data_IF_473671664300
#
_entry.id   IF_473671664300
#
_cell.length_a   1.000
_cell.length_b   1.000
_cell.length_c   1.000
_cell.angle_alpha   90.00
_cell.angle_beta   90.00
_cell.angle_gamma   90.00
#
_symmetry.space_group_name_H-M   'P 1'
#
loop_
_entity.id
_entity.type
_entity.pdbx_description
1 polymer ?
#
# COMPACT_ATOMS: atom_id res chain seq x y z
N UNK A 1 5.79 2.93 12.65
CA UNK A 1 4.11 3.00 13.02
C UNK A 1 3.53 1.99 12.18
N UNK A 2 4.18 1.99 11.02
CA UNK A 2 3.05 0.39 9.86
C UNK A 2 3.28 -0.43 10.66
N UNK A 3 4.71 -1.20 11.18
CA UNK A 3 4.64 -2.20 11.58
C UNK A 3 3.72 -2.96 12.32
N UNK A 4 3.19 -1.88 13.63
CA UNK A 4 2.85 -1.75 14.72
C UNK A 4 1.20 -1.94 14.25
N UNK A 5 0.82 -1.45 13.39
CA UNK A 5 -0.67 -1.10 12.75
C UNK A 5 -1.02 -2.66 12.26
N UNK A 6 -0.08 -3.17 11.54
CA UNK A 6 0.14 -4.27 10.78
C UNK A 6 -0.34 -5.51 11.41
N UNK A 7 0.58 -5.49 12.47
CA UNK A 7 0.23 -6.85 13.69
C UNK A 7 -0.82 -6.49 14.41
N UNK A 8 -1.31 -5.17 14.74
CA UNK A 8 -2.62 -5.29 15.32
C UNK A 8 -3.83 -5.56 14.55
N UNK A 9 -3.78 -5.20 13.03
CA UNK A 9 -5.12 -5.78 11.76
C UNK A 9 -5.32 -7.20 12.20
N UNK A 10 -3.57 -8.01 12.00
CA UNK A 10 -3.49 -9.37 12.00
C UNK A 10 -4.51 -9.96 13.49
N UNK A 11 -3.77 -9.44 14.19
CA UNK A 11 -4.26 -10.04 15.26
C UNK A 11 -5.97 -9.80 15.69
N UNK A 12 -6.48 -8.62 14.71
CA UNK A 12 -7.86 -8.63 15.05
C UNK A 12 -8.35 -9.56 14.18
N UNK A 13 -8.35 -9.80 12.92
CA UNK A 13 -8.75 -10.37 12.07
C UNK A 13 -8.88 -11.96 12.16
N UNK A 14 -7.43 -12.26 12.83
CA UNK A 14 -7.54 -13.55 13.60
C UNK A 14 -8.59 -14.03 14.98
N UNK A 15 -9.72 -12.95 15.18
CA UNK A 15 -10.72 -13.49 15.98
C UNK A 15 -11.60 -14.56 15.27
N UNK A 16 -12.44 -15.06 16.65
CA UNK A 16 -13.13 -16.31 15.77
C UNK A 16 -14.55 -15.56 14.86
N UNK A 17 -14.71 -14.70 15.11
CA UNK A 17 -15.91 -13.51 14.67
C UNK A 17 -15.90 -13.46 13.25
N UNK A 18 -14.77 -13.35 12.69
CA UNK A 18 -14.55 -13.42 11.47
C UNK A 18 -14.28 -14.62 10.49
N UNK A 19 -15.62 -14.99 9.52
CA UNK A 19 -15.63 -16.50 9.15
C UNK A 19 -14.51 -16.23 7.71
N UNK A 20 -14.54 -15.41 7.22
CA UNK A 20 -12.64 -14.93 6.05
C UNK A 20 -12.46 -13.45 6.20
N UNK A 21 -11.12 -12.99 5.90
CA UNK A 21 -10.63 -12.26 6.33
C UNK A 21 -9.44 -11.87 4.96
N UNK A 22 -9.13 -10.85 3.95
CA UNK A 22 -8.24 -10.60 2.78
C UNK A 22 -8.31 -9.29 3.49
N UNK A 23 -6.17 -9.42 3.06
CA UNK A 23 -5.55 -8.33 3.19
C UNK A 23 -5.07 -8.32 2.07
N UNK A 24 -5.15 -7.07 1.53
CA UNK A 24 -4.19 -6.26 0.45
C UNK A 24 -3.08 -4.96 0.59
N UNK A 25 -2.48 -4.69 -0.32
CA UNK A 25 -2.20 -4.16 -0.10
C UNK A 25 -1.53 -3.45 -1.17
N UNK A 26 -1.36 -2.05 -1.54
CA UNK A 26 -0.65 -0.83 -2.59
C UNK A 26 0.31 -0.33 -2.06
N UNK A 27 1.10 0.59 -2.68
CA UNK A 27 2.52 1.17 -2.54
C UNK A 27 2.73 2.04 -3.58
N UNK A 28 2.12 3.18 -3.32
CA UNK A 28 2.62 4.33 -4.35
C UNK A 28 3.97 5.81 -4.05
N UNK A 29 4.04 5.76 -4.67
CA UNK A 29 4.88 6.87 -4.43
C UNK A 29 5.00 8.40 -5.64
N UNK A 30 4.64 9.09 -5.52
CA UNK A 30 4.62 10.51 -6.12
C UNK A 30 5.69 11.56 -5.52
N UNK A 31 6.25 11.68 -6.99
CA UNK A 31 7.44 12.28 -7.12
C UNK A 31 7.46 13.18 -8.41
N UNK A 32 7.69 14.64 -8.03
CA UNK A 32 7.47 15.58 -9.44
C UNK A 32 6.32 15.49 -9.73
N UNK A 33 5.36 14.99 -9.14
CA UNK A 33 3.98 14.56 -10.29
C UNK A 33 4.16 13.51 -11.19
N UNK A 34 5.09 12.90 -11.01
CA UNK A 34 5.63 10.94 -11.69
C UNK A 34 5.14 10.59 -10.31
N UNK A 35 4.00 9.24 -11.03
CA UNK A 35 3.62 8.01 -10.09
C UNK A 35 4.34 6.60 -10.21
N UNK A 36 4.83 6.24 -9.32
CA UNK A 36 5.77 4.98 -9.10
C UNK A 36 4.99 3.98 -8.50
N UNK A 37 5.01 2.88 -8.79
CA UNK A 37 4.83 1.82 -8.07
C UNK A 37 5.48 0.92 -7.71
N UNK A 38 5.61 1.10 -6.23
CA UNK A 38 6.91 0.48 -5.29
C UNK A 38 7.15 -0.99 -5.06
N UNK A 39 5.72 -1.67 -5.72
CA UNK A 39 5.77 -2.92 -5.53
C UNK A 39 6.19 -3.82 -6.65
N UNK A 40 6.15 -3.16 -7.78
CA UNK A 40 6.75 -3.98 -8.96
C UNK A 40 8.02 -3.56 -9.16
N UNK A 41 9.18 -3.63 -10.05
CA UNK A 41 10.10 -3.49 -10.81
C UNK A 41 9.86 -2.75 -11.81
N UNK A 42 10.71 -1.45 -12.05
CA UNK A 42 10.58 -0.53 -13.69
C UNK A 42 10.08 -1.42 -14.88
N UNK A 43 10.88 -2.43 -15.26
CA UNK A 43 10.70 -2.96 -16.22
C UNK A 43 9.39 -3.83 -16.51
N UNK A 44 8.67 -3.90 -15.32
CA UNK A 44 6.98 -4.57 -15.17
C UNK A 44 5.93 -3.23 -15.01
N UNK A 45 6.81 -2.15 -14.54
CA UNK A 45 5.63 -1.27 -14.42
C UNK A 45 4.30 -0.56 -15.64
N UNK A 46 3.23 -0.49 -14.92
CA UNK A 46 2.55 -0.41 -15.74
C UNK A 46 2.33 1.73 -15.68
N UNK A 47 1.72 1.95 -16.73
CA UNK A 47 1.34 4.01 -16.68
C UNK A 47 0.21 3.78 -15.76
N UNK A 48 0.64 4.26 -14.76
CA UNK A 48 -0.45 4.60 -13.87
C UNK A 48 -1.06 5.81 -13.99
N UNK A 49 -2.57 6.37 -13.99
CA UNK A 49 -3.24 7.04 -13.89
C UNK A 49 -4.21 7.58 -13.14
N UNK A 50 -4.21 9.06 -12.23
CA UNK A 50 -4.91 9.34 -11.23
C UNK A 50 -6.33 9.45 -12.25
N UNK A 51 -7.74 9.28 -11.36
CA UNK A 51 -9.11 9.21 -12.12
C UNK A 51 -9.89 9.66 -10.73
N UNK A 52 -10.66 10.86 -11.12
CA UNK A 52 -11.83 11.16 -10.37
C UNK A 52 -12.59 9.77 -10.10
N UNK A 53 -13.41 9.41 -9.12
CA UNK A 53 -14.85 8.62 -9.09
C UNK A 53 -16.19 9.55 -8.90
N UNK A 54 -16.50 8.78 -9.67
CA UNK A 54 -18.26 9.15 -9.57
C UNK A 54 -18.80 9.87 -8.03
N UNK A 55 -17.83 9.03 -6.94
CA UNK A 55 -18.28 9.59 -5.48
C UNK A 55 -17.18 10.41 -4.86
N UNK A 56 -16.44 11.33 -5.99
CA UNK A 56 -15.62 12.50 -5.22
C UNK A 56 -14.20 11.53 -4.65
N UNK A 57 -14.53 9.88 -4.75
CA UNK A 57 -13.22 9.46 -4.57
C UNK A 57 -12.09 9.53 -5.98
N UNK A 58 -10.51 9.61 -5.31
CA UNK A 58 -9.86 9.59 -6.14
C UNK A 58 -9.07 7.92 -6.33
N UNK A 59 -8.90 7.47 -7.25
CA UNK A 59 -7.91 6.15 -7.71
C UNK A 59 -6.86 6.22 -8.56
N UNK A 60 -6.17 5.31 -8.31
CA UNK A 60 -4.68 5.35 -9.27
C UNK A 60 -4.97 3.64 -9.70
N UNK A 61 -5.19 4.20 -11.11
CA UNK A 61 -5.46 3.05 -12.30
C UNK A 61 -4.02 2.31 -12.83
N UNK A 62 -4.10 1.16 -12.64
CA UNK A 62 -2.72 0.42 -13.13
C UNK A 62 -2.00 0.44 -11.97
N UNK A 63 -2.19 0.78 -10.78
CA UNK A 63 -1.47 0.48 -9.14
C UNK A 63 -1.61 -1.27 -9.05
N UNK A 64 -0.57 -1.74 -8.50
CA UNK A 64 -0.35 -3.05 -8.20
C UNK A 64 -0.91 -3.26 -6.81
N UNK A 65 -1.88 -4.50 -6.81
CA UNK A 65 -2.40 -4.63 -5.12
C UNK A 65 -1.74 -5.93 -5.15
N UNK A 66 -1.08 -6.62 -3.86
CA UNK A 66 -0.47 -8.06 -3.14
C UNK A 66 -1.23 -8.02 -2.09
N UNK A 67 -1.82 -9.43 -2.22
CA UNK A 67 -2.16 -10.16 -1.18
C UNK A 67 -1.37 -10.32 0.10
N UNK A 68 -1.82 -10.03 1.22
CA UNK A 68 -0.85 -10.15 2.25
C UNK A 68 -1.59 -11.11 3.02
N UNK A 69 -0.89 -12.38 3.63
CA UNK A 69 -1.06 -13.28 4.88
C UNK A 69 -0.83 -13.37 6.12
N UNK A 70 0.77 -12.52 6.13
CA UNK A 70 1.08 -11.97 7.66
C UNK A 70 1.80 -10.45 7.80
N UNK A 71 1.83 -10.47 8.67
CA UNK A 71 2.45 -8.68 9.13
C UNK A 71 3.93 -8.72 8.81
N UNK A 72 4.85 -9.68 8.71
CA UNK A 72 5.74 -9.84 8.18
C UNK A 72 6.26 -9.44 6.87
N UNK A 73 5.31 -9.87 6.29
CA UNK A 73 5.34 -9.46 4.70
C UNK A 73 5.26 -7.95 4.29
N UNK A 74 4.14 -7.31 5.28
CA UNK A 74 3.98 -5.46 5.33
C UNK A 74 5.56 -5.56 5.51
N UNK A 75 6.28 -5.89 6.34
CA UNK A 75 7.67 -5.33 7.07
C UNK A 75 8.72 -5.52 5.35
N UNK A 76 8.45 -6.62 4.98
CA UNK A 76 9.53 -7.05 3.94
C UNK A 76 9.35 -6.58 2.90
N UNK A 77 7.97 -5.81 2.45
CA UNK A 77 7.23 -4.96 1.17
C UNK A 77 8.27 -3.29 2.01
N UNK A 78 7.98 -3.02 2.88
CA UNK A 78 8.23 -1.80 3.39
C UNK A 78 9.86 -1.46 3.30
N UNK A 79 10.54 -2.40 3.57
CA UNK A 79 12.01 -2.57 3.36
C UNK A 79 12.56 -2.58 1.98
N UNK A 80 12.12 -3.65 1.29
CA UNK A 80 12.00 -3.27 -0.39
C UNK A 80 11.90 -1.90 -1.34
N UNK A 81 11.04 -1.46 -0.37
CA UNK A 81 10.68 -0.27 -1.46
C UNK A 81 11.48 1.11 -0.80
N UNK A 82 12.10 0.36 0.29
CA UNK A 82 13.01 1.71 0.99
C UNK A 82 14.24 1.91 0.14
N UNK A 83 14.57 0.48 0.24
CA UNK A 83 15.76 0.00 -0.63
C UNK A 83 16.02 0.81 -2.03
N UNK A 84 14.77 0.48 -3.10
CA UNK A 84 14.42 0.93 -4.72
C UNK A 84 14.53 2.66 -3.84
N UNK A 85 14.28 3.37 -3.15
CA UNK A 85 13.84 4.78 -3.09
C UNK A 85 15.48 5.10 -2.76
N UNK A 86 16.20 4.53 -1.90
CA UNK A 86 17.69 5.07 -1.95
C UNK A 86 18.71 4.36 -2.97
N UNK A 87 18.22 3.95 -3.67
CA UNK A 87 19.06 3.40 -5.11
C UNK A 87 18.64 4.68 -6.29
N UNK A 88 17.23 5.03 -6.08
CA UNK A 88 17.15 6.37 -7.00
C UNK A 88 17.16 7.11 -6.56
N UNK A 89 17.38 7.40 -5.30
CA UNK A 89 18.06 8.88 -4.49
C UNK A 89 19.42 9.13 -4.89
N UNK A 90 20.61 8.03 -5.01
CA UNK A 90 21.87 7.54 -6.00
C UNK A 90 22.16 7.76 -7.12
N UNK A 91 20.95 7.40 -7.81
CA UNK A 91 21.67 7.08 -9.55
C UNK A 91 20.69 8.58 -9.99
N UNK A 92 19.53 8.95 -9.69
CA UNK A 92 18.47 9.40 -10.08
C UNK A 92 18.98 10.87 -9.54
N UNK A 93 19.95 11.65 -8.31
CA UNK A 93 19.77 12.72 -7.84
C UNK A 93 18.09 13.24 -7.22
N UNK A 94 17.10 12.00 -7.27
CA UNK A 94 16.07 12.07 -6.85
C UNK A 94 16.14 12.17 -5.30
N UNK A 95 15.69 13.79 -4.64
CA UNK A 95 15.46 13.93 -3.32
C UNK A 95 14.57 13.27 -2.94
N UNK A 96 14.68 12.83 -1.58
CA UNK A 96 13.32 12.57 -0.54
C UNK A 96 12.17 13.20 -0.48
N UNK A 97 12.89 14.63 0.32
CA UNK A 97 12.11 15.89 0.87
C UNK A 97 10.60 16.29 -0.26
N UNK A 98 11.30 15.51 -1.80
CA UNK A 98 9.93 15.90 -3.06
C UNK A 98 8.98 14.47 -3.30
N UNK A 99 9.20 13.88 -1.79
CA UNK A 99 8.58 12.23 -3.02
C UNK A 99 7.53 12.34 -1.44
N UNK A 100 6.16 11.74 -1.83
CA UNK A 100 5.30 11.64 -0.80
C UNK A 100 4.86 10.27 -1.06
N UNK A 101 4.76 9.17 -0.31
CA UNK A 101 4.73 7.94 -0.37
C UNK A 101 3.35 7.57 0.72
N UNK A 102 2.38 6.71 -0.26
CA UNK A 102 0.89 6.20 0.05
C UNK A 102 0.98 4.54 0.06
N UNK A 103 1.11 4.24 1.11
CA UNK A 103 0.87 2.62 1.59
C UNK A 103 -0.45 2.65 1.92
N UNK A 104 -1.42 2.11 1.18
CA UNK A 104 -2.48 1.45 1.39
C UNK A 104 -3.15 0.48 1.61
N UNK A 105 -3.80 -0.53 3.11
CA UNK A 105 -4.20 -1.51 3.33
C UNK A 105 -5.64 -1.97 3.08
N UNK A 106 -5.59 -2.34 2.07
CA UNK A 106 -7.30 -3.07 1.51
C UNK A 106 -7.67 -4.58 3.03
N UNK A 107 -8.64 -4.00 3.79
CA UNK A 107 -9.40 -5.41 4.61
C UNK A 107 -10.40 -5.80 4.20
N UNK A 108 -10.81 -6.91 3.72
CA UNK A 108 -11.73 -7.49 3.44
C UNK A 108 -12.46 -8.53 4.63
N UNK A 109 -13.31 -7.83 5.44
CA UNK A 109 -13.64 -9.67 6.39
C UNK A 109 -15.08 -9.34 6.13
N UNK A 110 -15.25 -10.92 6.53
CA UNK A 110 -16.48 -11.29 6.51
C UNK A 110 -17.07 -12.16 8.02
N UNK A 111 -18.21 -11.41 8.66
CA UNK A 111 -18.61 -11.50 9.78
C UNK A 111 -19.67 -12.66 9.80
N UNK A 112 -20.00 -13.44 10.27
CA UNK A 112 -21.48 -14.40 10.05
C UNK A 112 -22.56 -13.94 10.23
N UNK A 113 -22.69 -12.55 9.85
CA UNK A 113 -23.99 -11.58 9.70
C UNK A 113 -23.87 -10.32 8.66
N UNK A 114 -22.35 -10.42 8.71
CA UNK A 114 -21.59 -9.33 8.12
C UNK A 114 -20.55 -9.14 7.54
N UNK A 115 -20.69 -8.35 6.40
CA UNK A 115 -19.53 -8.20 5.49
C UNK A 115 -18.81 -6.99 5.36
N UNK A 116 -17.88 -6.33 5.60
CA UNK A 116 -17.36 -5.50 6.36
C UNK A 116 -16.17 -5.15 4.97
N UNK A 117 -16.19 -3.84 4.73
CA UNK A 117 -15.16 -3.38 3.78
C UNK A 117 -14.07 -2.38 4.75
N UNK A 118 -13.01 -2.04 4.92
CA UNK A 118 -12.29 -1.21 5.36
C UNK A 118 -10.89 -0.86 4.52
N UNK A 119 -10.50 0.59 4.61
CA UNK A 119 -9.80 0.99 4.19
C UNK A 119 -8.68 1.45 5.01
N UNK A 120 -7.45 1.80 5.22
CA UNK A 120 -6.73 2.23 6.25
C UNK A 120 -5.50 2.99 5.37
N UNK A 121 -5.61 3.95 5.01
CA UNK A 121 -4.36 4.81 4.51
C UNK A 121 -3.59 5.70 5.56
N UNK A 122 -2.19 4.83 5.24
CA UNK A 122 -0.99 5.56 6.21
C UNK A 122 -0.39 6.69 5.03
N UNK A 123 -0.33 7.54 5.53
CA UNK A 123 1.00 8.96 3.90
C UNK A 123 1.67 8.71 5.21
N UNK A 124 3.52 8.45 4.50
CA UNK A 124 4.39 8.41 4.95
C UNK A 124 5.15 9.89 4.15
N UNK A 125 4.94 10.92 4.45
CA UNK A 125 5.82 12.35 4.17
C UNK A 125 7.30 12.02 5.20
N UNK A 126 8.55 12.49 3.98
CA UNK A 126 10.14 12.47 4.48
C UNK A 126 10.58 13.69 4.03
#
# INVERSE_FOLDING_TARGET
MIPRAARSIFERISKPKYISSEVSCSYLEIYNEDLCDLLVDESKATKLIICAGEDRTTRCVGLSKKKINKAEEIINILHAAQRKRQVAETEMNKFSSRSHCLFTLTIKTTEQVRIIFGHMLVICTH
#
